data_IF_315433325804
#
_entry.id   IF_315433325804
#
_cell.length_a   1.000
_cell.length_b   1.000
_cell.length_c   1.000
_cell.angle_alpha   90.00
_cell.angle_beta   90.00
_cell.angle_gamma   90.00
#
_symmetry.space_group_name_H-M   'P 1'
#
loop_
_entity.id
_entity.type
_entity.pdbx_description
1 polymer ?
#
# COMPACT_ATOMS: atom_id res chain seq x y z
N UNK A 1 -51.95 14.91 32.67
CA UNK A 1 -50.84 14.78 32.12
C UNK A 1 -50.22 13.87 32.10
N UNK A 2 -50.50 12.75 32.32
CA UNK A 2 -50.17 10.70 32.14
C UNK A 2 -50.17 10.74 30.75
N UNK A 3 -51.14 10.82 30.22
CA UNK A 3 -51.65 10.43 28.68
C UNK A 3 -50.67 11.20 27.65
N UNK A 4 -49.99 12.66 27.94
CA UNK A 4 -49.12 12.49 26.79
C UNK A 4 -47.93 12.33 26.53
N UNK A 5 -47.14 11.74 28.13
CA UNK A 5 -46.25 11.45 28.02
C UNK A 5 -45.90 9.90 27.40
N UNK A 6 -46.96 9.03 27.57
CA UNK A 6 -47.48 8.05 26.98
C UNK A 6 -47.27 7.61 25.99
N UNK A 7 -47.90 9.10 25.33
CA UNK A 7 -48.12 8.99 23.59
C UNK A 7 -46.65 9.17 22.78
N UNK A 8 -45.98 10.20 23.30
CA UNK A 8 -44.43 10.51 23.01
C UNK A 8 -43.51 9.52 23.41
N UNK A 9 -43.74 8.65 24.18
CA UNK A 9 -42.43 7.49 24.11
C UNK A 9 -43.01 6.43 23.15
N UNK A 10 -44.27 5.88 22.97
CA UNK A 10 -44.94 5.14 22.12
C UNK A 10 -44.31 5.50 20.55
N UNK A 11 -44.27 7.49 20.21
CA UNK A 11 -43.79 7.79 18.54
C UNK A 11 -42.59 7.84 18.71
N UNK A 12 -41.78 7.91 19.89
CA UNK A 12 -40.30 7.82 19.76
C UNK A 12 -40.00 6.34 19.55
N UNK A 13 -40.24 5.20 20.19
CA UNK A 13 -40.19 3.86 19.88
C UNK A 13 -40.65 3.56 18.55
N UNK A 14 -41.51 4.09 18.20
CA UNK A 14 -41.93 3.66 16.63
C UNK A 14 -41.41 4.14 15.38
N UNK A 15 -40.43 5.58 15.70
CA UNK A 15 -39.61 6.06 15.02
C UNK A 15 -38.00 5.29 15.34
N UNK A 16 -37.48 4.60 15.94
CA UNK A 16 -36.53 3.98 16.46
C UNK A 16 -36.85 2.75 16.15
N UNK A 17 -38.13 1.71 15.73
CA UNK A 17 -38.30 0.52 15.57
C UNK A 17 -38.39 0.60 13.79
N UNK A 18 -39.09 1.48 13.64
CA UNK A 18 -38.48 1.78 11.66
C UNK A 18 -37.84 2.47 11.19
N UNK A 19 -36.47 2.78 11.69
CA UNK A 19 -35.14 3.01 11.39
C UNK A 19 -34.55 1.52 11.16
N UNK A 20 -35.09 0.47 11.90
CA UNK A 20 -34.29 -0.52 12.22
C UNK A 20 -34.34 -1.52 10.65
N UNK A 21 -35.32 -1.29 10.53
CA UNK A 21 -36.08 -1.83 8.98
C UNK A 21 -36.31 -1.36 7.45
N UNK A 22 -35.17 -1.53 7.56
CA UNK A 22 -34.45 -1.63 5.44
C UNK A 22 -33.16 -0.87 5.81
N UNK A 23 -32.60 -1.32 6.11
CA UNK A 23 -30.95 -0.95 5.82
C UNK A 23 -31.51 -2.14 4.59
N UNK A 24 -31.78 -1.59 2.94
CA UNK A 24 -31.65 -2.62 2.31
C UNK A 24 -29.60 -2.60 1.60
N UNK A 25 -29.41 -3.95 2.01
CA UNK A 25 -27.69 -4.14 1.20
C UNK A 25 -27.85 -3.16 0.25
N UNK A 26 -26.31 -2.43 0.68
CA UNK A 26 -26.02 -1.28 -0.41
C UNK A 26 -25.37 -2.12 -1.46
N UNK A 27 -25.84 -2.21 -3.07
CA UNK A 27 -25.71 -3.00 -3.95
C UNK A 27 -23.66 -2.61 -3.98
N UNK A 28 -23.18 -3.54 -4.44
CA UNK A 28 -21.70 -3.34 -5.30
C UNK A 28 -21.50 -2.10 -6.34
N UNK A 29 -22.47 -2.16 -6.97
CA UNK A 29 -22.40 -0.55 -8.12
C UNK A 29 -22.39 0.32 -7.11
N UNK A 30 -23.57 0.66 -5.91
CA UNK A 30 -23.50 1.59 -5.26
C UNK A 30 -22.28 2.12 -4.31
N UNK A 31 -21.66 0.85 -3.78
CA UNK A 31 -20.46 0.97 -3.10
C UNK A 31 -19.25 1.88 -3.97
N UNK A 32 -19.10 1.10 -4.97
CA UNK A 32 -18.13 1.87 -6.53
C UNK A 32 -18.42 3.21 -6.40
N UNK A 33 -19.78 3.19 -6.84
CA UNK A 33 -20.65 4.88 -7.09
C UNK A 33 -19.85 5.94 -6.01
N UNK A 34 -19.79 5.14 -4.48
CA UNK A 34 -19.61 5.95 -4.03
C UNK A 34 -18.40 6.56 -3.60
N UNK A 35 -17.65 5.54 -3.67
CA UNK A 35 -16.24 5.44 -3.66
C UNK A 35 -15.57 6.86 -4.85
N UNK A 36 -16.46 6.25 -5.79
CA UNK A 36 -15.77 7.27 -7.08
C UNK A 36 -16.07 8.86 -6.55
N UNK A 37 -17.52 8.98 -5.98
CA UNK A 37 -17.97 10.66 -5.87
C UNK A 37 -17.62 10.99 -4.64
N UNK A 38 -17.16 9.94 -3.69
CA UNK A 38 -16.37 10.60 -2.57
C UNK A 38 -14.99 10.93 -2.02
N UNK A 39 -14.44 11.05 -3.31
CA UNK A 39 -13.26 12.01 -3.03
C UNK A 39 -12.95 12.87 -1.72
N UNK A 40 -11.91 13.42 -1.30
CA UNK A 40 -11.60 14.01 -0.31
C UNK A 40 -10.31 14.67 0.03
N UNK A 41 -9.79 16.21 -0.16
CA UNK A 41 -8.64 16.02 0.28
C UNK A 41 -7.81 15.72 1.62
N UNK A 42 -8.77 16.19 2.20
CA UNK A 42 -8.28 15.69 4.01
C UNK A 42 -9.70 14.67 4.45
N UNK A 43 -9.20 13.72 4.72
CA UNK A 43 -10.10 12.91 5.77
C UNK A 43 -10.70 13.63 6.95
N UNK A 44 -10.54 14.51 7.56
CA UNK A 44 -11.90 15.38 8.53
C UNK A 44 -12.34 16.37 7.56
N UNK A 45 -12.09 16.81 6.25
CA UNK A 45 -12.74 17.41 5.37
C UNK A 45 -14.48 16.54 5.29
N UNK A 46 -16.14 18.12 5.23
CA UNK A 46 -16.90 17.58 5.34
C UNK A 46 -17.84 17.09 4.21
N UNK A 47 -18.52 16.06 4.48
CA UNK A 47 -18.91 15.49 2.62
C UNK A 47 -19.73 16.24 2.02
N UNK A 48 -19.84 17.49 2.21
CA UNK A 48 -20.10 18.08 1.12
C UNK A 48 -19.49 19.20 -0.16
N UNK A 49 -17.37 18.82 0.97
CA UNK A 49 -16.44 18.85 -0.12
C UNK A 49 -16.23 17.48 -1.20
N UNK A 50 -16.80 16.55 -0.95
CA UNK A 50 -16.75 15.56 -1.81
C UNK A 50 -16.52 15.53 -3.04
N UNK A 51 -16.12 15.21 -3.78
CA UNK A 51 -15.61 15.34 -5.58
C UNK A 51 -15.51 13.98 -6.31
N UNK A 52 -15.61 13.85 -7.49
CA UNK A 52 -15.55 12.93 -8.44
C UNK A 52 -14.09 13.27 -8.95
N UNK A 53 -13.74 11.61 -8.99
CA UNK A 53 -12.55 10.85 -9.15
C UNK A 53 -12.08 11.24 -11.14
N UNK A 54 -12.95 11.22 -11.82
CA UNK A 54 -12.36 11.96 -13.17
C UNK A 54 -12.30 13.44 -13.39
N UNK A 55 -12.81 14.43 -12.32
CA UNK A 55 -12.35 15.31 -11.81
C UNK A 55 -11.19 15.68 -11.43
N UNK A 56 -10.94 14.67 -10.53
CA UNK A 56 -9.44 14.85 -9.90
C UNK A 56 -8.31 14.18 -10.65
N UNK A 57 -8.38 13.32 -11.01
CA UNK A 57 -7.59 12.74 -12.28
C UNK A 57 -7.15 13.77 -13.16
N UNK A 58 -8.20 14.36 -13.96
CA UNK A 58 -7.84 15.76 -14.72
C UNK A 58 -7.53 16.70 -13.94
N UNK A 59 -7.11 17.09 -12.77
CA UNK A 59 -6.94 18.11 -11.98
C UNK A 59 -5.23 17.67 -11.88
N UNK A 60 -5.30 16.41 -11.37
CA UNK A 60 -3.57 16.33 -10.84
C UNK A 60 -2.89 15.81 -12.69
N UNK A 61 -3.76 16.05 -13.40
CA UNK A 61 -2.98 15.05 -14.82
C UNK A 61 -2.88 13.48 -14.64
N UNK A 62 -3.52 13.17 -13.83
CA UNK A 62 -3.44 11.44 -13.86
C UNK A 62 -4.40 10.72 -14.92
N UNK A 63 -3.41 10.52 -15.95
CA UNK A 63 -4.00 10.01 -17.66
C UNK A 63 -4.83 8.17 -16.92
N UNK A 64 -4.29 7.58 -15.59
CA UNK A 64 -5.11 6.52 -15.93
C UNK A 64 -4.66 6.24 -14.18
N UNK A 65 -5.73 5.57 -13.71
CA UNK A 65 -5.83 4.86 -12.34
C UNK A 65 -6.57 3.35 -12.32
N UNK A 66 -5.73 1.93 -12.06
CA UNK A 66 -6.55 1.11 -11.83
C UNK A 66 -6.84 0.85 -10.18
N UNK A 67 -7.51 0.22 -9.74
CA UNK A 67 -8.07 -0.08 -8.40
C UNK A 67 -8.35 -1.25 -7.82
N UNK A 68 -7.89 -2.00 -7.06
CA UNK A 68 -8.23 -3.42 -6.46
C UNK A 68 -8.60 -3.92 -5.36
N UNK A 69 -9.87 -3.10 -4.63
CA UNK A 69 -10.34 -3.42 -3.93
C UNK A 69 -10.56 -5.26 -2.61
N UNK A 70 -9.99 -5.28 -1.98
CA UNK A 70 -10.10 -6.28 -0.78
C UNK A 70 -11.31 -6.33 0.14
N UNK A 71 -11.95 -7.88 0.47
CA UNK A 71 -12.50 -7.82 1.31
C UNK A 71 -13.24 -8.75 1.48
N UNK A 72 -13.21 -9.35 2.49
CA UNK A 72 -13.46 -10.66 3.52
C UNK A 72 -12.09 -11.75 2.22
N UNK A 73 -11.05 -11.29 2.44
CA UNK A 73 -10.15 -11.86 2.09
C UNK A 73 -10.38 -12.70 0.28
N UNK A 74 -10.82 -12.03 -0.69
CA UNK A 74 -11.25 -11.68 -2.08
C UNK A 74 -11.08 -10.24 -2.33
N UNK A 75 -10.65 -10.36 -3.89
CA UNK A 75 -11.27 -9.11 -4.65
C UNK A 75 -12.30 -8.97 -4.81
N UNK A 76 -12.90 -7.87 -4.10
CA UNK A 76 -14.65 -7.58 -4.00
C UNK A 76 -14.90 -7.19 -5.72
N UNK A 77 -14.03 -5.52 -5.87
CA UNK A 77 -14.07 -5.56 -7.20
C UNK A 77 -12.68 -4.70 -7.62
N UNK A 78 -12.84 -4.95 -9.24
CA UNK A 78 -11.58 -4.33 -9.52
C UNK A 78 -12.36 -3.40 -10.74
N UNK A 79 -11.65 -1.83 -10.50
CA UNK A 79 -11.86 -0.94 -11.42
C UNK A 79 -10.80 -0.32 -12.49
N UNK A 80 -10.31 -0.06 -13.90
CA UNK A 80 -9.79 0.81 -14.41
C UNK A 80 -10.58 2.08 -14.75
N UNK A 81 -9.69 3.33 -14.45
CA UNK A 81 -10.05 4.58 -15.16
C UNK A 81 -9.03 5.15 -16.16
N UNK A 82 -9.48 6.09 -17.19
CA UNK A 82 -8.88 6.67 -17.90
C UNK A 82 -8.01 6.10 -18.97
N UNK A 83 -6.95 6.55 -19.07
CA UNK A 83 -6.18 5.67 -20.19
C UNK A 83 -5.06 5.78 -20.40
N UNK A 84 -4.00 4.38 -20.56
CA UNK A 84 -3.33 4.14 -20.57
C UNK A 84 -1.82 5.13 -21.08
N UNK A 85 -2.40 5.56 -21.91
CA UNK A 85 -1.40 7.29 -22.22
C UNK A 85 -2.26 8.22 -22.86
N UNK A 86 -1.81 9.79 -22.36
CA UNK A 86 -2.44 10.88 -22.45
C UNK A 86 -2.55 10.98 -23.94
N UNK A 87 -3.41 11.42 -24.72
CA UNK A 87 -3.69 11.87 -25.76
C UNK A 87 -3.89 10.28 -26.65
N UNK A 88 -3.99 9.24 -25.97
CA UNK A 88 -4.41 8.08 -26.80
C UNK A 88 -5.75 7.86 -26.28
N UNK A 89 -6.45 7.02 -27.26
CA UNK A 89 -7.68 6.30 -26.50
C UNK A 89 -7.84 5.21 -25.98
N UNK A 90 -6.74 4.38 -25.82
CA UNK A 90 -6.93 3.12 -25.45
C UNK A 90 -7.41 2.96 -23.72
N UNK A 91 -8.05 2.35 -23.29
CA UNK A 91 -8.40 2.77 -22.16
C UNK A 91 -7.96 2.02 -21.26
N UNK A 92 -7.84 2.63 -19.37
CA UNK A 92 -7.33 1.49 -18.10
C UNK A 92 -8.38 0.42 -17.91
N UNK A 93 -7.81 -0.33 -17.94
CA UNK A 93 -8.76 -1.94 -17.34
C UNK A 93 -7.88 -2.59 -16.36
N UNK A 94 -8.90 -3.74 -16.34
CA UNK A 94 -8.59 -4.79 -14.65
C UNK A 94 -6.70 -5.24 -15.16
N UNK A 95 -6.75 -5.64 -16.49
CA UNK A 95 -5.63 -6.58 -17.26
C UNK A 95 -4.38 -5.53 -16.98
N UNK A 96 -4.75 -4.02 -16.88
CA UNK A 96 -3.53 -3.46 -17.39
C UNK A 96 -2.64 -3.24 -16.42
N UNK A 97 -1.05 -3.52 -16.96
CA UNK A 97 0.00 -3.46 -16.19
C UNK A 97 0.39 -2.55 -15.94
N UNK A 98 1.58 -1.90 -14.36
CA UNK A 98 2.14 -0.90 -13.81
C UNK A 98 2.93 -0.76 -13.16
N UNK A 99 4.12 -0.45 -12.85
CA UNK A 99 5.12 -0.75 -12.23
C UNK A 99 4.71 -0.74 -10.80
N UNK A 100 4.68 -1.26 -9.85
CA UNK A 100 4.60 -1.44 -8.63
C UNK A 100 5.16 -0.58 -8.05
N UNK A 101 6.71 -0.45 -8.38
CA UNK A 101 7.64 0.02 -7.58
C UNK A 101 7.63 -0.02 -5.86
N UNK A 102 8.12 0.39 -5.08
CA UNK A 102 8.39 -0.36 -3.85
C UNK A 102 7.34 -1.16 -3.47
N UNK A 103 6.07 -0.93 -3.88
CA UNK A 103 4.89 -1.90 -3.27
C UNK A 103 4.89 -3.03 -3.65
N UNK A 104 5.99 -3.60 -4.33
CA UNK A 104 6.54 -4.99 -4.61
C UNK A 104 7.64 -5.34 -3.15
N UNK A 105 8.30 -4.56 -2.44
CA UNK A 105 9.12 -5.08 -1.38
C UNK A 105 8.87 -5.62 -0.14
N UNK A 106 7.55 -5.72 0.65
CA UNK A 106 6.98 -6.80 1.37
C UNK A 106 6.86 -8.24 0.36
N UNK A 107 6.78 -8.56 -0.64
CA UNK A 107 6.34 -9.68 -1.79
C UNK A 107 8.31 -10.53 -1.76
N UNK A 108 8.85 -9.14 -2.38
CA UNK A 108 10.51 -9.86 -1.92
C UNK A 108 10.98 -10.71 -0.97
N UNK A 109 10.40 -9.37 0.18
CA UNK A 109 10.47 -9.55 1.69
C UNK A 109 10.22 -11.27 1.80
N UNK A 110 9.01 -11.89 1.57
CA UNK A 110 8.63 -12.84 1.87
C UNK A 110 9.06 -13.94 1.00
N UNK A 111 9.63 -14.10 -0.18
CA UNK A 111 10.42 -14.69 -0.67
C UNK A 111 11.85 -14.86 -0.07
N UNK A 112 12.71 -13.85 0.84
CA UNK A 112 13.51 -13.87 1.20
C UNK A 112 13.31 -14.72 2.84
N UNK A 113 11.75 -14.95 3.09
CA UNK A 113 11.94 -15.27 4.75
C UNK A 113 11.79 -16.60 3.92
N UNK A 114 10.71 -17.17 3.30
CA UNK A 114 11.08 -18.29 3.08
C UNK A 114 12.52 -19.19 2.79
N UNK A 115 13.58 -18.75 2.18
CA UNK A 115 14.33 -19.51 2.33
C UNK A 115 15.17 -19.46 3.67
N UNK A 116 14.80 -18.21 4.88
CA UNK A 116 14.71 -18.61 6.48
C UNK A 116 14.12 -19.61 6.63
N UNK A 117 13.41 -19.75 6.48
CA UNK A 117 12.40 -21.12 6.86
C UNK A 117 13.00 -22.16 6.69
N UNK A 118 13.64 -22.40 4.99
CA UNK A 118 14.41 -23.64 4.40
C UNK A 118 15.73 -23.82 5.34
N UNK A 119 15.87 -23.02 6.03
CA UNK A 119 17.31 -23.00 6.76
C UNK A 119 18.78 -22.66 5.68
N UNK A 120 18.23 -22.12 4.32
CA UNK A 120 19.20 -21.59 3.56
C UNK A 120 19.70 -20.16 4.03
N UNK A 121 18.98 -19.07 4.65
CA UNK A 121 19.26 -18.24 5.23
C UNK A 121 18.97 -17.88 6.43
N UNK A 122 19.62 -16.69 7.24
CA UNK A 122 19.25 -16.75 8.61
C UNK A 122 19.10 -15.11 8.93
N UNK A 123 17.99 -14.88 9.88
CA UNK A 123 17.61 -13.20 9.52
C UNK A 123 18.80 -12.38 10.27
N UNK A 124 19.60 -12.97 11.06
CA UNK A 124 20.59 -12.63 12.28
C UNK A 124 21.62 -12.66 12.30
N UNK A 125 22.39 -13.22 11.65
CA UNK A 125 23.45 -13.76 11.17
C UNK A 125 23.82 -12.52 9.82
N UNK A 126 25.36 -12.52 9.81
CA UNK A 126 25.72 -11.74 9.01
C UNK A 126 25.75 -12.19 7.59
N UNK A 127 25.02 -11.29 6.63
CA UNK A 127 24.67 -11.42 5.28
C UNK A 127 26.11 -11.93 4.40
N UNK A 128 26.74 -11.26 4.32
CA UNK A 128 28.37 -11.55 3.83
C UNK A 128 28.65 -12.77 4.06
N UNK A 129 28.29 -13.62 5.00
CA UNK A 129 28.27 -15.34 5.04
C UNK A 129 27.94 -15.41 3.78
N UNK A 130 26.77 -15.68 3.49
CA UNK A 130 25.89 -16.50 2.71
C UNK A 130 26.12 -15.84 0.73
N UNK A 131 26.06 -14.63 1.24
CA UNK A 131 26.94 -13.51 0.01
C UNK A 131 27.82 -14.14 -0.96
N UNK A 132 27.72 -14.69 -1.81
CA UNK A 132 29.15 -15.11 -2.82
C UNK A 132 29.15 -14.32 -4.32
N UNK A 133 28.42 -13.85 -4.76
CA UNK A 133 28.88 -12.49 -5.85
C UNK A 133 29.44 -11.63 -5.76
N UNK A 134 28.74 -10.83 -4.47
CA UNK A 134 29.62 -10.43 -4.86
C UNK A 134 29.22 -9.64 -2.67
N UNK A 135 30.33 -8.92 -1.97
CA UNK A 135 29.97 -8.72 -0.89
C UNK A 135 29.59 -7.31 0.05
N UNK A 136 28.83 -7.01 0.73
CA UNK A 136 29.12 -5.71 1.32
C UNK A 136 30.21 -5.49 2.13
N UNK A 137 31.21 -4.69 1.24
CA UNK A 137 32.36 -3.64 1.75
C UNK A 137 32.70 -3.50 3.13
N UNK A 138 33.51 -4.64 3.76
CA UNK A 138 33.57 -3.69 5.27
C UNK A 138 34.37 -2.88 5.62
N UNK A 139 33.47 -2.01 6.74
CA UNK A 139 34.58 -0.88 7.37
C UNK A 139 34.01 -0.80 8.69
N UNK A 140 34.72 0.23 9.35
CA UNK A 140 34.46 0.20 10.83
C UNK A 140 33.00 0.55 11.43
N UNK A 141 32.08 0.45 10.93
CA UNK A 141 30.91 0.34 10.92
C UNK A 141 29.91 -0.79 11.39
N UNK A 142 30.64 -1.54 10.04
CA UNK A 142 30.27 -3.05 10.07
C UNK A 142 30.75 -4.04 11.14
N UNK A 143 31.90 -3.68 11.35
CA UNK A 143 32.86 -4.11 12.26
C UNK A 143 32.11 -3.93 13.79
N UNK A 144 31.65 -2.54 13.68
CA UNK A 144 30.74 -2.50 15.31
C UNK A 144 29.59 -2.95 15.09
N UNK A 145 28.80 -3.57 14.14
CA UNK A 145 26.91 -4.40 14.12
C UNK A 145 27.26 -5.15 12.49
N UNK A 146 27.08 -6.40 12.37
CA UNK A 146 26.98 -6.84 11.06
C UNK A 146 26.09 -6.45 10.12
N UNK A 147 25.89 -6.60 9.23
CA UNK A 147 24.36 -6.21 8.11
C UNK A 147 23.44 -7.85 8.54
N UNK A 148 22.81 -7.78 8.44
CA UNK A 148 21.81 -9.20 9.29
C UNK A 148 20.73 -8.85 8.03
N UNK A 149 19.66 -9.59 7.34
CA UNK A 149 18.75 -9.87 6.76
C UNK A 149 17.47 -9.21 6.95
N UNK A 150 17.31 -9.20 8.53
CA UNK A 150 16.58 -8.46 9.49
C UNK A 150 16.59 -7.00 9.07
N UNK A 151 17.88 -6.87 9.53
CA UNK A 151 18.30 -5.28 8.68
C UNK A 151 17.88 -4.63 7.66
N UNK A 152 17.94 -5.62 6.78
CA UNK A 152 17.87 -5.46 5.15
C UNK A 152 16.70 -4.82 5.36
N UNK A 153 15.63 -5.78 5.59
CA UNK A 153 14.52 -6.02 5.35
C UNK A 153 13.46 -4.93 6.16
N UNK A 154 13.90 -4.87 6.66
CA UNK A 154 13.60 -3.20 7.94
C UNK A 154 13.75 -1.69 7.86
N UNK A 155 14.89 -1.70 6.75
CA UNK A 155 15.62 -0.40 6.05
C UNK A 155 16.45 0.03 7.65
N UNK A 156 16.73 -0.72 8.60
CA UNK A 156 18.01 -0.34 9.56
C UNK A 156 19.00 -0.82 9.36
N UNK A 157 19.59 -1.35 8.21
CA UNK A 157 21.46 -2.60 7.67
C UNK A 157 22.11 -0.94 7.48
N UNK A 158 22.12 0.17 7.43
CA UNK A 158 22.65 1.51 8.15
C UNK A 158 23.36 2.20 6.66
N UNK A 159 22.41 1.73 5.23
CA UNK A 159 22.81 1.84 3.74
C UNK A 159 21.73 3.18 3.51
N UNK A 160 22.22 4.02 3.32
CA UNK A 160 21.57 5.09 3.14
C UNK A 160 20.71 4.90 1.50
N UNK A 161 19.46 6.13 1.65
CA UNK A 161 18.71 6.00 0.15
C UNK A 161 19.38 6.34 -1.14
N UNK A 162 19.49 5.27 -1.91
CA UNK A 162 19.70 5.43 -3.23
C UNK A 162 19.01 5.91 -3.93
N UNK A 163 18.74 7.28 -5.07
CA UNK A 163 17.68 7.55 -5.69
C UNK A 163 17.84 6.24 -7.01
N UNK A 164 16.70 5.55 -7.73
CA UNK A 164 16.77 5.17 -8.55
C UNK A 164 16.20 5.52 -10.01
N UNK A 165 17.10 6.28 -10.90
CA UNK A 165 15.95 7.23 -11.96
C UNK A 165 15.32 6.37 -13.31
N UNK A 166 16.17 4.71 -13.09
CA UNK A 166 16.00 4.03 -14.20
C UNK A 166 16.60 4.59 -15.25
N UNK A 167 16.58 3.76 -16.48
CA UNK A 167 17.69 4.25 -17.87
C UNK A 167 16.21 4.44 -18.91
N UNK A 168 16.69 5.61 -19.67
CA UNK A 168 15.83 5.62 -20.95
C UNK A 168 15.86 4.43 -22.17
N UNK A 169 14.58 4.38 -23.10
CA UNK A 169 15.17 3.23 -24.10
C UNK A 169 16.37 3.79 -24.94
N UNK A 170 17.15 2.63 -25.21
CA UNK A 170 18.25 2.60 -25.68
C UNK A 170 19.74 2.51 -24.89
N UNK A 171 19.38 2.86 -24.35
CA UNK A 171 20.59 3.51 -22.80
C UNK A 171 20.97 1.85 -22.55
N UNK A 172 22.81 2.14 -22.20
CA UNK A 172 22.76 0.86 -21.64
C UNK A 172 22.78 0.65 -20.09
N UNK A 173 22.33 -0.64 -20.17
CA UNK A 173 21.71 -1.02 -18.81
C UNK A 173 22.84 -1.79 -17.59
N UNK A 174 22.83 -1.13 -16.44
CA UNK A 174 24.19 -2.31 -15.92
C UNK A 174 23.71 -3.53 -15.55
N UNK A 175 24.81 -4.57 -15.27
CA UNK A 175 24.30 -5.66 -14.51
C UNK A 175 24.39 -5.08 -12.41
N UNK A 176 23.78 -6.17 -12.32
CA UNK A 176 23.38 -6.19 -11.18
C UNK A 176 25.11 -6.07 -10.11
N UNK A 177 25.88 -6.00 -10.39
CA UNK A 177 27.18 -5.87 -9.63
C UNK A 177 27.69 -4.59 -10.29
N UNK A 178 27.38 -3.87 -11.13
CA UNK A 178 27.67 -2.32 -11.88
C UNK A 178 26.92 -1.61 -10.73
N UNK A 179 25.45 -2.01 -10.46
CA UNK A 179 24.50 -1.33 -9.71
C UNK A 179 25.24 -1.64 -8.09
N UNK A 180 25.16 -2.41 -8.06
CA UNK A 180 26.05 -2.16 -6.68
C UNK A 180 26.86 -2.03 -6.17
N UNK A 181 27.82 -2.20 -7.25
CA UNK A 181 29.09 -0.72 -7.05
C UNK A 181 29.29 0.46 -7.54
N UNK A 182 28.41 0.89 -7.75
CA UNK A 182 28.11 2.15 -8.83
C UNK A 182 29.03 2.51 -9.83
N UNK A 183 29.01 1.34 -10.75
CA UNK A 183 30.25 1.37 -11.53
C UNK A 183 29.20 1.48 -13.03
N UNK A 184 29.94 2.73 -13.62
CA UNK A 184 29.26 2.84 -15.21
C UNK A 184 28.79 1.20 -15.80
N UNK A 185 27.72 1.64 -16.63
CA UNK A 185 26.79 2.70 -16.77
C UNK A 185 25.95 2.99 -15.16
N UNK A 186 26.12 2.27 -14.52
CA UNK A 186 25.25 2.74 -13.58
C UNK A 186 25.31 4.06 -13.22
N UNK A 187 24.12 4.79 -13.01
CA UNK A 187 23.37 5.97 -12.83
C UNK A 187 23.30 6.28 -11.25
N UNK A 188 23.40 5.48 -10.71
CA UNK A 188 23.19 5.34 -9.11
C UNK A 188 24.36 5.29 -8.53
N UNK A 189 24.79 5.58 -6.88
CA UNK A 189 25.56 5.56 -6.05
C UNK A 189 25.81 4.35 -5.32
N UNK A 190 27.03 3.95 -5.14
CA UNK A 190 27.11 2.18 -4.65
C UNK A 190 26.68 1.88 -3.55
N UNK A 191 26.38 0.77 -3.46
CA UNK A 191 25.96 0.07 -2.08
C UNK A 191 26.98 0.33 -0.63
N UNK A 192 26.35 1.37 -0.19
CA UNK A 192 27.91 1.34 1.31
C UNK A 192 26.92 1.58 2.44
N UNK A 193 26.94 0.75 3.74
CA UNK A 193 27.05 1.20 4.87
C UNK A 193 27.47 2.29 5.29
N UNK A 194 26.83 3.44 6.26
CA UNK A 194 27.66 4.74 6.42
C UNK A 194 27.01 5.14 7.87
N UNK A 195 26.52 3.76 8.33
CA UNK A 195 25.61 4.14 9.65
C UNK A 195 25.49 3.00 10.36
N UNK A 196 25.74 2.63 11.65
CA UNK A 196 26.28 1.36 12.45
C UNK A 196 24.52 0.42 11.99
N UNK A 197 24.97 -0.61 11.92
CA UNK A 197 23.47 -1.35 11.63
C UNK A 197 23.08 -1.66 12.85
N UNK A 198 21.80 -1.44 12.49
CA UNK A 198 20.80 -1.18 13.81
C UNK A 198 20.35 -0.77 14.79
N UNK A 199 21.22 0.36 14.40
CA UNK A 199 20.99 2.17 15.27
C UNK A 199 20.10 3.04 14.44
N UNK A 200 19.74 3.05 13.30
CA UNK A 200 18.62 3.97 13.00
C UNK A 200 17.43 3.31 11.78
N UNK A 201 16.54 3.79 11.46
CA UNK A 201 15.38 3.39 10.13
C UNK A 201 16.15 4.54 9.06
N UNK A 202 16.79 3.37 8.44
CA UNK A 202 16.88 4.73 7.06
C UNK A 202 16.57 3.68 5.73
N UNK A 203 15.50 4.33 4.66
CA UNK A 203 15.32 3.77 3.86
C UNK A 203 15.88 3.66 2.82
N UNK A 204 16.14 2.59 2.31
CA UNK A 204 17.23 1.88 1.24
C UNK A 204 16.72 1.02 0.42
N UNK A 205 16.82 1.33 -1.14
CA UNK A 205 16.50 0.97 -2.11
C UNK A 205 17.95 -0.11 -2.47
N UNK A 206 19.02 0.42 -2.04
CA UNK A 206 20.69 -0.34 -2.04
C UNK A 206 20.38 -1.35 -1.22
N UNK A 207 19.58 -1.28 -0.08
CA UNK A 207 19.49 -2.71 0.93
C UNK A 207 18.76 -3.87 0.08
N UNK A 208 18.04 -3.26 -0.85
CA UNK A 208 16.87 -4.39 -1.09
C UNK A 208 18.00 -5.00 -2.22
N UNK A 209 18.53 -3.96 -3.07
CA UNK A 209 19.69 -4.74 -3.67
C UNK A 209 20.37 -5.37 -3.62
N UNK A 210 21.09 -5.35 -2.41
CA UNK A 210 21.55 -6.42 -1.27
C UNK A 210 20.42 -8.16 -1.52
N UNK A 211 19.26 -7.73 -0.94
CA UNK A 211 19.04 -8.46 -0.86
C UNK A 211 18.23 -9.87 -2.35
N UNK A 212 18.44 -8.82 -3.06
CA UNK A 212 18.27 -9.69 -4.09
C UNK A 212 19.56 -10.30 -4.37
N UNK A 213 20.39 -9.77 -4.41
CA UNK A 213 21.72 -10.30 -4.69
C UNK A 213 22.15 -11.93 -3.75
N UNK A 214 21.31 -11.52 -2.26
CA UNK A 214 21.22 -12.73 -1.49
C UNK A 214 20.33 -13.65 -1.99
N UNK A 215 19.28 -13.12 -2.50
CA UNK A 215 18.02 -14.36 -3.11
C UNK A 215 19.17 -14.83 -4.06
N UNK A 216 19.33 -14.65 -5.15
CA UNK A 216 20.21 -15.31 -6.54
C UNK A 216 21.29 -15.85 -5.79
N UNK A 217 22.27 -15.77 -5.00
CA UNK A 217 22.84 -16.55 -4.34
C UNK A 217 22.79 -17.94 -3.04
N UNK A 218 21.23 -17.49 -2.87
CA UNK A 218 20.58 -18.98 -2.06
C UNK A 218 20.30 -19.61 -2.83
N UNK A 219 19.59 -19.26 -3.95
CA UNK A 219 18.72 -20.33 -4.97
C UNK A 219 19.58 -20.77 -5.82
N UNK A 220 20.80 -20.34 -6.45
CA UNK A 220 21.59 -20.76 -7.56
C UNK A 220 20.88 -20.80 -8.72
N UNK A 221 19.76 -19.24 -8.64
CA UNK A 221 18.83 -19.24 -9.62
C UNK A 221 18.71 -17.66 -10.28
N UNK A 222 18.74 -17.25 -11.26
CA UNK A 222 17.87 -15.88 -11.50
C UNK A 222 16.97 -15.62 -10.71
N UNK A 223 17.25 -14.23 -10.36
CA UNK A 223 15.59 -13.60 -9.11
C UNK A 223 14.63 -13.64 -9.78
N UNK A 224 13.98 -13.14 -11.44
CA UNK A 224 12.78 -14.11 -11.92
C UNK A 224 12.80 -15.30 -11.43
N UNK A 225 13.22 -16.25 -12.07
CA UNK A 225 13.25 -17.36 -12.08
C UNK A 225 12.63 -17.78 -10.04
N UNK A 226 13.69 -17.61 -9.18
CA UNK A 226 13.04 -17.65 -7.83
C UNK A 226 11.86 -17.19 -7.50
N UNK A 227 11.50 -15.65 -8.09
CA UNK A 227 10.03 -15.14 -7.58
C UNK A 227 8.97 -16.13 -8.60
N UNK A 228 9.37 -16.55 -9.75
CA UNK A 228 8.03 -17.26 -10.17
C UNK A 228 7.73 -18.73 -9.69
N UNK A 229 9.12 -19.32 -9.30
CA UNK A 229 8.76 -20.77 -8.38
C UNK A 229 8.37 -20.50 -7.17
N UNK A 230 9.01 -19.61 -6.13
CA UNK A 230 8.56 -19.57 -4.81
C UNK A 230 7.26 -18.62 -4.42
N UNK A 231 6.68 -17.40 -5.63
CA UNK A 231 5.61 -16.66 -5.07
C UNK A 231 4.88 -16.68 -5.83
N UNK A 232 4.72 -16.74 -7.42
CA UNK A 232 3.90 -16.71 -8.47
C UNK A 232 3.15 -18.03 -8.57
N UNK A 233 3.86 -19.17 -8.55
CA UNK A 233 3.35 -20.50 -8.85
C UNK A 233 2.35 -20.86 -7.91
N UNK A 234 2.83 -20.83 -7.14
CA UNK A 234 2.08 -21.64 -5.80
C UNK A 234 0.64 -20.30 -5.59
N UNK A 235 0.91 -19.42 -5.54
CA UNK A 235 -0.59 -18.48 -5.80
C UNK A 235 -1.35 -18.51 -7.38
N UNK A 236 -0.84 -19.18 -8.44
CA UNK A 236 -1.35 -19.52 -9.66
C UNK A 236 -1.56 -18.15 -10.60
N UNK A 237 -0.13 -16.57 -10.05
CA UNK A 237 -0.07 -15.37 -10.81
C UNK A 237 0.83 -15.86 -11.27
N UNK A 238 0.31 -15.89 -13.14
CA UNK A 238 1.29 -15.75 -14.60
C UNK A 238 1.05 -14.75 -15.07
N UNK A 239 0.50 -13.37 -14.64
CA UNK A 239 0.81 -12.35 -15.61
C UNK A 239 1.91 -10.76 -14.51
N UNK A 240 2.02 -11.33 -13.60
CA UNK A 240 3.50 -10.38 -13.05
C UNK A 240 4.67 -10.79 -13.80
N UNK A 241 5.49 -9.84 -14.21
CA UNK A 241 6.63 -10.23 -14.67
C UNK A 241 7.67 -9.12 -14.18
N UNK A 242 8.97 -9.75 -13.45
CA UNK A 242 10.10 -9.29 -13.20
C UNK A 242 11.05 -8.61 -13.95
N UNK A 243 11.04 -8.77 -14.97
CA UNK A 243 11.77 -8.94 -16.06
C UNK A 243 12.04 -7.63 -16.88
N UNK A 244 13.53 -7.54 -17.05
CA UNK A 244 13.53 -5.86 -17.48
C UNK A 244 14.70 -6.10 -18.32
N UNK A 245 14.45 -5.52 -19.79
CA UNK A 245 13.29 -4.97 -20.15
C UNK A 245 11.90 -5.49 -20.38
N UNK A 246 10.81 -4.91 -20.04
CA UNK A 246 9.40 -5.73 -20.40
C UNK A 246 9.60 -6.28 -21.89
N UNK A 247 9.02 -7.55 -21.12
CA UNK A 247 8.53 -8.08 -22.18
C UNK A 247 7.78 -7.46 -23.66
N UNK A 248 7.98 -7.58 -24.90
CA UNK A 248 7.83 -7.08 -26.13
C UNK A 248 6.02 -7.37 -25.69
N UNK A 249 5.62 -8.47 -25.89
CA UNK A 249 4.31 -9.10 -25.87
C UNK A 249 3.37 -8.67 -24.68
N UNK A 250 3.90 -7.47 -23.40
CA UNK A 250 2.82 -7.31 -22.56
C UNK A 250 2.42 -5.61 -23.06
N UNK A 251 3.57 -4.98 -23.85
CA UNK A 251 3.53 -3.65 -24.22
C UNK A 251 2.24 -3.52 -24.27
N UNK A 252 1.49 -4.35 -25.12
CA UNK A 252 -0.04 -3.06 -25.36
C UNK A 252 -0.89 -3.54 -24.59
N UNK A 253 -0.87 -3.87 -23.25
CA UNK A 253 -1.38 -3.61 -22.17
C UNK A 253 -0.35 -3.09 -20.68
N UNK A 254 0.68 -2.31 -20.97
CA UNK A 254 1.13 -1.76 -20.32
C UNK A 254 1.03 0.02 -20.28
N UNK A 255 0.58 0.16 -19.15
CA UNK A 255 0.11 1.66 -19.09
C UNK A 255 1.64 2.75 -18.93
N UNK A 256 2.12 3.83 -19.62
CA UNK A 256 2.44 4.61 -19.86
C UNK A 256 2.78 5.47 -18.91
N UNK A 257 4.28 5.72 -18.36
CA UNK A 257 4.41 6.95 -17.45
C UNK A 257 4.40 8.06 -17.49
N UNK A 258 4.00 9.45 -16.79
CA UNK A 258 3.50 10.74 -17.14
C UNK A 258 4.57 11.55 -15.88
N UNK A 259 4.98 12.28 -16.36
CA UNK A 259 5.30 13.63 -15.32
C UNK A 259 4.39 14.12 -14.71
N UNK A 260 4.43 14.95 -13.60
CA UNK A 260 3.74 15.83 -13.16
C UNK A 260 2.68 17.06 -13.66
N UNK A 261 3.31 17.35 -15.08
CA UNK A 261 3.05 18.32 -15.93
C UNK A 261 2.08 17.40 -16.73
N UNK A 262 1.74 16.01 -16.62
CA UNK A 262 0.78 14.90 -17.63
C UNK A 262 1.72 14.88 -18.98
N UNK A 263 3.09 15.35 -19.09
CA UNK A 263 3.74 14.70 -20.19
C UNK A 263 4.32 13.14 -20.24
N UNK A 264 4.05 12.52 -21.37
CA UNK A 264 4.30 11.28 -21.53
C UNK A 264 5.86 10.68 -21.00
N UNK A 265 6.16 9.59 -20.45
CA UNK A 265 7.80 9.72 -20.64
C UNK A 265 8.25 8.96 -21.95
N UNK A 266 8.95 9.50 -22.91
CA UNK A 266 9.73 9.45 -23.69
C UNK A 266 9.47 7.71 -23.91
N UNK A 267 9.59 7.38 -24.89
CA UNK A 267 9.41 5.65 -24.97
C UNK A 267 8.42 4.87 -24.03
N UNK A 268 7.55 5.59 -23.15
CA UNK A 268 6.16 5.10 -22.38
C UNK A 268 6.58 4.73 -21.14
N UNK A 269 7.89 4.86 -21.06
CA UNK A 269 8.67 4.11 -19.11
C UNK A 269 10.31 4.09 -19.07
N UNK A 270 10.76 4.67 -17.94
CA UNK A 270 12.38 4.00 -18.00
C UNK A 270 12.57 2.37 -17.57
N UNK A 271 13.60 2.18 -18.15
CA UNK A 271 14.08 0.78 -17.97
C UNK A 271 14.77 0.65 -16.48
N UNK A 272 14.17 -0.37 -15.60
CA UNK A 272 14.88 0.16 -13.81
C UNK A 272 15.17 -1.55 -14.33
N UNK A 273 16.36 -1.47 -14.00
CA UNK A 273 16.93 -3.49 -13.87
C UNK A 273 17.23 -3.84 -12.04
N UNK A 274 16.59 -3.32 -11.39
CA UNK A 274 16.68 -3.30 -9.52
C UNK A 274 15.32 -4.18 -9.58
N UNK A 275 15.13 -5.64 -9.44
CA UNK A 275 14.65 -6.46 -9.20
C UNK A 275 14.03 -6.93 -7.82
N UNK A 276 14.71 -6.62 -7.04
CA UNK A 276 14.79 -6.76 -5.72
C UNK A 276 13.81 -4.94 -5.44
N UNK A 277 14.18 -4.34 -5.55
CA UNK A 277 13.31 -2.75 -5.36
C UNK A 277 11.62 -2.56 -5.51
N UNK A 278 11.34 -3.63 -6.37
CA UNK A 278 10.26 -3.72 -7.59
C UNK A 278 10.36 -2.82 -8.89
N UNK A 279 11.55 -1.84 -9.04
CA UNK A 279 11.24 -1.11 -10.00
C UNK A 279 11.18 -1.87 -11.62
N UNK A 280 11.71 -2.92 -12.04
CA UNK A 280 11.60 -3.66 -12.59
C UNK A 280 9.84 -4.53 -13.39
N UNK A 281 9.56 -4.55 -12.17
CA UNK A 281 8.18 -5.05 -11.76
C UNK A 281 7.07 -4.60 -12.93
N UNK A 282 6.20 -5.51 -13.60
CA UNK A 282 4.94 -5.06 -13.99
C UNK A 282 3.90 -5.92 -13.67
N UNK A 283 3.15 -5.22 -13.12
CA UNK A 283 1.76 -6.00 -12.30
C UNK A 283 0.24 -5.21 -12.10
N UNK A 284 -0.61 -5.96 -12.45
CA UNK A 284 -2.06 -5.27 -12.50
C UNK A 284 -2.25 -5.20 -11.01
N UNK A 285 -2.99 -4.27 -10.53
CA UNK A 285 -3.46 -4.12 -9.24
C UNK A 285 -4.08 -5.48 -8.56
N UNK A 286 -4.70 -6.21 -9.22
CA UNK A 286 -5.69 -7.66 -9.14
C UNK A 286 -4.77 -8.42 -8.53
N UNK A 287 -3.49 -8.54 -9.47
CA UNK A 287 -2.49 -9.53 -9.15
C UNK A 287 -1.63 -9.18 -7.59
N UNK A 288 -1.43 -7.98 -8.00
CA UNK A 288 -0.57 -7.40 -6.40
C UNK A 288 -1.50 -7.69 -5.02
N UNK A 289 -2.86 -7.76 -5.53
CA UNK A 289 -4.29 -8.04 -4.32
C UNK A 289 -4.24 -9.46 -4.11
N UNK A 290 -3.80 -10.15 -4.95
CA UNK A 290 -3.93 -11.69 -4.81
C UNK A 290 -2.44 -11.90 -3.67
N UNK A 291 -1.39 -11.40 -4.16
CA UNK A 291 -0.16 -11.45 -3.11
C UNK A 291 -0.61 -11.16 -1.86
N UNK A 292 -0.98 -9.87 -1.85
CA UNK A 292 -1.63 -9.60 -0.48
C UNK A 292 -2.43 -10.11 0.26
N UNK A 293 -3.42 -10.73 -0.18
CA UNK A 293 -4.77 -11.75 0.54
C UNK A 293 -3.51 -13.31 0.67
N UNK A 294 -2.83 -13.07 0.39
CA UNK A 294 -2.30 -14.27 0.41
C UNK A 294 -1.31 -14.28 1.95
N UNK A 295 -0.93 -13.18 2.09
CA UNK A 295 0.15 -12.50 3.25
C UNK A 295 -0.89 -12.32 4.31
N UNK A 296 -2.21 -11.70 4.17
CA UNK A 296 -3.39 -11.62 5.28
C UNK A 296 -4.11 -13.09 6.13
N UNK A 297 -4.37 -13.82 4.96
CA UNK A 297 -4.63 -15.60 4.82
C UNK A 297 -3.14 -16.53 6.14
N UNK A 298 -2.23 -16.05 5.20
CA UNK A 298 -0.92 -16.61 5.84
C UNK A 298 -0.55 -16.08 7.51
N UNK A 299 -0.90 -14.89 7.93
CA UNK A 299 -0.79 -14.06 9.09
C UNK A 299 -2.09 -14.71 10.12
N UNK A 300 -3.21 -14.82 9.48
CA UNK A 300 -4.66 -15.55 10.39
C UNK A 300 -4.66 -17.33 10.47
N UNK A 301 -3.28 -18.00 10.07
CA UNK A 301 -2.97 -19.22 9.88
C UNK A 301 -4.41 -20.05 9.02
N UNK A 302 -4.77 -19.17 7.58
CA UNK A 302 -5.16 -19.56 6.46
C UNK A 302 -4.71 -20.04 5.38
N UNK A 303 -3.76 -19.73 5.06
CA UNK A 303 -2.95 -20.58 3.93
C UNK A 303 -1.12 -20.35 4.98
N UNK A 304 -0.29 -21.29 4.10
CA UNK A 304 0.92 -21.37 4.07
C UNK A 304 1.78 -21.62 3.13
N UNK A 305 1.22 -21.12 1.97
CA UNK A 305 1.22 -21.51 0.41
C UNK A 305 3.20 -21.08 0.20
N UNK A 306 4.03 -19.84 0.89
CA UNK A 306 5.00 -19.50 0.78
C UNK A 306 5.83 -19.43 1.78
N UNK A 307 5.44 -19.17 3.26
CA UNK A 307 5.82 -18.85 4.64
C UNK A 307 5.00 -19.46 5.72
N UNK A 308 5.08 -19.55 6.75
CA UNK A 308 4.33 -20.43 7.62
C UNK A 308 3.84 -18.98 8.31
N UNK A 309 2.31 -19.33 9.34
CA UNK A 309 1.74 -18.20 10.30
C UNK A 309 3.29 -17.41 11.42
N UNK A 310 3.58 -18.27 11.61
CA UNK A 310 4.52 -17.33 12.54
C UNK A 310 5.58 -16.59 12.31
N UNK A 311 6.22 -16.77 10.89
CA UNK A 311 7.22 -15.85 9.71
C UNK A 311 6.09 -15.10 9.56
N UNK A 312 4.94 -15.15 9.05
CA UNK A 312 4.09 -13.81 8.50
C UNK A 312 4.00 -12.96 9.56
N UNK A 313 3.35 -13.39 10.87
CA UNK A 313 3.47 -12.82 12.23
C UNK A 313 5.22 -11.84 12.27
N UNK A 314 5.81 -12.73 12.35
CA UNK A 314 7.47 -11.78 12.71
C UNK A 314 7.47 -10.82 11.54
N UNK A 315 7.32 -11.15 10.47
CA UNK A 315 7.25 -10.03 8.67
C UNK A 315 6.37 -8.93 9.09
N UNK A 316 5.04 -9.33 10.04
CA UNK A 316 4.23 -8.23 10.45
C UNK A 316 4.22 -7.63 11.75
N UNK A 317 5.51 -7.74 12.59
CA UNK A 317 5.71 -7.24 13.77
C UNK A 317 6.88 -6.01 12.96
N UNK A 318 6.67 -4.95 14.15
CA UNK A 318 8.12 -3.48 13.66
C UNK A 318 9.38 -4.27 14.39
N UNK A 319 9.66 -4.02 13.49
CA UNK A 319 11.37 -4.52 13.55
C UNK A 319 12.35 -3.27 14.60
N UNK A 320 12.01 -2.22 13.84
CA UNK A 320 12.76 -0.74 14.04
C UNK A 320 11.46 0.40 13.94
N UNK A 321 10.75 1.51 14.92
CA UNK A 321 9.94 2.59 14.44
C UNK A 321 8.78 1.36 14.22
N UNK A 322 8.02 1.91 13.12
CA UNK A 322 6.84 1.37 12.80
C UNK A 322 6.88 0.84 11.31
N UNK A 323 8.48 -0.16 11.03
CA UNK A 323 9.13 -0.80 9.99
C UNK A 323 8.62 -2.24 10.83
N UNK A 324 8.14 -3.34 9.98
CA UNK A 324 8.27 -4.80 9.98
C UNK A 324 9.25 -5.26 8.88
N UNK A 325 9.03 -6.52 8.57
CA UNK A 325 10.11 -7.51 7.86
C UNK A 325 9.83 -6.90 6.27
N UNK A 326 9.92 -5.71 5.42
CA UNK A 326 9.47 -5.06 4.17
C UNK A 326 8.23 -3.93 4.80
N UNK A 327 6.76 -4.34 4.99
CA UNK A 327 5.88 -3.20 4.91
C UNK A 327 6.20 -2.20 6.20
N UNK A 328 5.32 -1.17 6.28
CA UNK A 328 4.89 -0.18 7.18
C UNK A 328 3.65 -0.75 8.09
N UNK A 329 3.87 -0.77 9.17
CA UNK A 329 2.85 -1.44 10.06
C UNK A 329 2.28 0.28 10.92
N UNK A 330 0.71 -0.24 11.04
CA UNK A 330 0.05 0.71 11.70
C UNK A 330 -0.55 0.01 12.61
N UNK A 331 -1.62 0.84 14.10
CA UNK A 331 -2.55 0.35 14.99
C UNK A 331 -1.92 -0.74 15.48
N UNK A 332 -0.63 -1.05 15.89
CA UNK A 332 -0.18 -2.28 16.24
C UNK A 332 -0.75 -2.46 17.90
N UNK A 333 -1.20 -3.89 17.51
CA UNK A 333 -2.07 -4.22 19.05
C UNK A 333 -3.60 -3.94 18.67
N UNK A 334 -4.26 -2.88 17.77
CA UNK A 334 -5.45 -2.19 18.15
C UNK A 334 -6.02 -2.78 17.11
N UNK A 335 -7.41 -2.76 16.94
CA UNK A 335 -8.37 -3.20 15.97
C UNK A 335 -8.59 -3.06 14.47
N UNK A 336 -7.86 -1.49 14.01
CA UNK A 336 -7.55 -1.66 13.06
C UNK A 336 -6.21 -1.86 12.46
N UNK A 337 -4.88 -2.46 13.10
CA UNK A 337 -4.13 -3.07 12.63
C UNK A 337 -4.19 -3.36 11.43
N UNK A 338 -2.63 -2.56 11.05
CA UNK A 338 -2.70 -2.66 8.77
C UNK A 338 -1.12 -2.73 9.08
N UNK A 339 -1.18 -3.13 7.64
CA UNK A 339 -0.05 -2.98 6.82
C UNK A 339 -0.07 -2.72 5.37
N UNK A 340 1.16 -1.43 5.12
CA UNK A 340 1.01 -0.75 4.18
C UNK A 340 2.53 -0.75 3.15
N UNK A 341 2.51 -0.45 2.30
CA UNK A 341 3.69 0.16 1.74
C UNK A 341 3.26 1.29 0.19
N UNK A 342 4.00 2.33 0.47
CA UNK A 342 3.73 3.29 -0.97
C UNK A 342 4.77 2.83 -1.94
N UNK A 343 4.70 3.10 -2.90
CA UNK A 343 5.30 2.50 -4.60
C UNK A 343 5.71 3.94 -5.38
N UNK A 344 6.77 3.49 -5.99
CA UNK A 344 7.17 4.78 -6.34
C UNK A 344 8.45 4.11 -8.25
N UNK A 345 8.32 4.87 -8.98
CA UNK A 345 8.95 4.57 -10.17
C UNK A 345 8.62 6.24 -10.87
N UNK A 346 9.61 6.37 -12.02
CA UNK A 346 9.00 7.71 -12.82
C UNK A 346 8.00 7.14 -13.60
N UNK A 347 6.96 8.31 -13.47
CA UNK A 347 6.04 7.95 -14.50
C UNK A 347 4.94 7.43 -13.02
N UNK A 348 5.27 6.57 -12.04
CA UNK A 348 3.54 5.84 -11.50
C UNK A 348 3.94 6.10 -9.74
N UNK A 349 3.20 6.03 -9.29
CA UNK A 349 2.79 6.20 -8.03
C UNK A 349 1.49 5.06 -7.34
N UNK A 350 2.32 4.39 -6.84
CA UNK A 350 1.14 2.91 -6.39
C UNK A 350 1.18 3.22 -4.71
N UNK A 351 0.34 2.35 -4.12
CA UNK A 351 0.01 2.12 -2.74
C UNK A 351 -0.68 1.36 -2.51
N UNK A 352 -0.71 0.66 -1.48
CA UNK A 352 -1.12 -1.15 -0.74
C UNK A 352 -1.80 -0.35 0.76
N UNK A 353 -2.61 -0.86 1.16
CA UNK A 353 -2.95 -0.93 2.59
C UNK A 353 -3.97 -2.46 2.87
N UNK A 354 -3.10 -3.24 3.96
CA UNK A 354 -4.13 -4.37 4.06
C UNK A 354 -4.88 -4.28 5.58
N UNK A 355 -5.57 -5.01 5.86
CA UNK A 355 -5.87 -5.16 7.37
C UNK A 355 -6.39 -6.44 7.57
N UNK A 356 -4.97 -7.05 7.76
CA UNK A 356 -4.94 -8.73 8.54
C UNK A 356 -5.93 -9.35 9.01
N UNK A 357 -6.62 -8.52 10.29
CA UNK A 357 -7.91 -8.87 11.15
C UNK A 357 -9.53 -8.60 10.29
N UNK A 358 -9.06 -7.77 8.97
CA UNK A 358 -10.85 -7.73 9.01
C UNK A 358 -11.15 -8.26 7.42
N UNK A 359 -9.65 -8.79 6.68
CA UNK A 359 -9.60 -9.57 5.42
C UNK A 359 -9.85 -8.80 4.17
N UNK A 360 -9.54 -6.82 4.77
CA UNK A 360 -10.01 -5.69 4.00
C UNK A 360 -8.23 -5.06 3.59
N UNK A 361 -8.13 -4.73 2.43
CA UNK A 361 -7.35 -3.95 1.80
C UNK A 361 -7.60 -3.17 0.53
N UNK A 362 -6.44 -2.68 -0.02
CA UNK A 362 -6.79 -2.07 -1.05
C UNK A 362 -5.44 -2.08 -2.13
N UNK A 363 -5.35 -1.93 -3.17
CA UNK A 363 -4.41 -1.93 -4.17
C UNK A 363 -4.61 -1.01 -5.54
N UNK A 364 -3.70 0.60 -5.63
CA UNK A 364 -3.84 1.79 -5.97
C UNK A 364 -2.64 2.05 -6.97
N UNK A 365 -3.20 1.79 -8.04
CA UNK A 365 -2.10 1.87 -9.04
C UNK A 365 -2.20 3.24 -10.46
N UNK A 366 -1.33 4.24 -10.44
CA UNK A 366 -1.53 5.35 -11.08
C UNK A 366 -0.44 5.69 -12.55
N UNK A 367 -0.43 5.90 -13.69
CA UNK A 367 0.27 5.96 -14.46
C UNK A 367 0.88 7.36 -14.33
N UNK A 368 1.01 8.42 -12.95
CA UNK A 368 1.52 9.80 -13.04
C UNK A 368 2.58 9.67 -12.32
N UNK A 369 3.96 10.60 -12.04
CA UNK A 369 4.45 11.09 -11.06
C UNK A 369 3.23 12.10 -9.92
N UNK A 370 2.05 12.55 -10.52
CA UNK A 370 1.25 13.33 -9.53
C UNK A 370 0.61 12.17 -8.71
N UNK A 371 0.61 10.84 -9.06
CA UNK A 371 -0.38 9.71 -8.47
C UNK A 371 -0.66 10.25 -7.00
N UNK A 372 0.12 10.24 -6.30
CA UNK A 372 0.26 10.13 -4.63
C UNK A 372 -0.62 10.93 -4.20
N UNK A 373 -1.09 12.19 -4.51
CA UNK A 373 -2.33 13.02 -4.37
C UNK A 373 -3.44 12.70 -4.87
N UNK A 374 -3.61 11.89 -5.74
CA UNK A 374 -5.37 11.41 -6.06
C UNK A 374 -5.10 10.17 -5.25
N UNK A 375 -4.51 9.08 -5.10
CA UNK A 375 -4.64 7.64 -4.40
C UNK A 375 -4.52 8.21 -2.67
N UNK A 376 -4.70 8.81 -2.52
CA UNK A 376 -4.76 9.42 -0.98
C UNK A 376 -6.08 10.13 -1.07
N UNK A 377 -6.85 10.87 -1.78
CA UNK A 377 -8.07 11.22 -1.93
C UNK A 377 -8.84 9.81 -2.16
N UNK A 378 -8.44 9.20 -2.98
CA UNK A 378 -9.20 7.74 -2.99
C UNK A 378 -9.27 6.95 -1.92
N UNK A 379 -7.87 6.94 -1.27
CA UNK A 379 -8.06 6.38 0.25
C UNK A 379 -9.10 6.75 1.12
N UNK A 380 -8.97 7.98 1.24
CA UNK A 380 -9.91 8.62 2.12
C UNK A 380 -11.02 8.36 1.50
N UNK A 381 -12.03 8.30 0.35
CA UNK A 381 -12.90 8.07 -0.04
C UNK A 381 -13.13 6.48 0.14
N UNK A 382 -12.41 5.51 0.22
CA UNK A 382 -12.50 3.84 0.55
C UNK A 382 -12.71 3.72 2.28
N UNK A 383 -11.69 4.69 3.01
CA UNK A 383 -11.75 4.50 4.39
C UNK A 383 -13.36 5.00 4.73
N UNK A 384 -13.71 5.72 4.25
CA UNK A 384 -15.63 6.27 4.74
C UNK A 384 -16.04 5.23 4.41
N UNK A 385 -16.14 4.86 3.32
CA UNK A 385 -17.08 3.82 2.95
C UNK A 385 -16.52 2.18 3.72
N UNK A 386 -15.52 1.88 3.57
CA UNK A 386 -15.64 0.54 4.20
C UNK A 386 -15.32 0.75 5.83
N UNK A 387 -15.19 1.80 6.43
CA UNK A 387 -15.39 1.75 8.09
C UNK A 387 -13.90 1.74 8.37
N UNK A 388 -13.09 2.34 7.48
CA UNK A 388 -11.22 1.80 7.97
C UNK A 388 -10.76 2.84 9.16
N UNK A 389 -11.66 4.09 8.79
CA UNK A 389 -11.28 5.05 9.89
C UNK A 389 -12.06 5.00 11.20
N UNK A 390 -11.94 5.32 13.00
CA UNK A 390 -12.87 5.70 13.85
C UNK A 390 -13.89 6.88 13.58
N UNK A 391 -14.96 6.43 13.09
CA UNK A 391 -15.81 7.74 12.90
C UNK A 391 -16.48 8.38 14.26
N UNK A 392 -16.06 9.31 14.93
CA UNK A 392 -16.78 9.30 15.96
C UNK A 392 -18.17 10.37 15.95
N UNK A 393 -18.54 10.93 14.32
CA UNK A 393 -19.40 11.42 14.00
C UNK A 393 -21.16 11.15 14.93
N UNK A 394 -21.27 10.18 14.65
CA UNK A 394 -22.05 9.58 15.29
C UNK A 394 -22.65 9.86 16.64
N UNK A 395 -21.32 9.69 17.34
CA UNK A 395 -21.07 10.29 19.11
C UNK A 395 -20.98 11.73 19.60
N UNK A 396 -20.19 12.56 18.23
CA UNK A 396 -20.06 14.06 18.44
C UNK A 396 -21.49 14.37 18.40
N UNK A 397 -22.25 13.75 17.32
CA UNK A 397 -23.86 13.96 17.00
C UNK A 397 -24.57 14.01 18.06
N UNK A 398 -24.42 13.16 18.84
CA UNK A 398 -25.60 12.29 19.74
C UNK A 398 -25.21 13.43 21.13
N UNK A 399 -24.26 13.74 21.52
CA UNK A 399 -23.10 14.61 22.33
C UNK A 399 -23.78 15.86 22.16
N UNK A 400 -24.03 16.64 21.38
CA UNK A 400 -24.06 18.06 20.73
C UNK A 400 -25.81 17.95 20.57
N UNK A 401 -26.64 17.42 20.84
CA UNK A 401 -28.15 16.66 20.52
C UNK A 401 -28.05 16.83 22.23
N UNK A 402 -27.39 15.96 22.86
CA UNK A 402 -27.45 15.72 24.51
C UNK A 402 -27.50 17.27 24.76
N UNK A 403 -26.48 18.03 24.63
CA UNK A 403 -26.13 19.46 25.12
C UNK A 403 -27.51 20.31 24.70
N UNK A 404 -28.05 20.66 23.37
CA UNK A 404 -28.66 20.90 22.94
C UNK A 404 -30.15 20.97 23.48
N UNK A 405 -30.54 19.95 24.07
CA UNK A 405 -31.95 19.32 24.45
C UNK A 405 -31.36 19.98 26.09
N UNK A 406 -29.90 19.67 26.75
CA UNK A 406 -29.73 20.37 28.11
C UNK A 406 -30.08 21.76 28.54
N UNK A 407 -29.68 22.70 27.08
CA UNK A 407 -29.72 24.15 26.99
C UNK A 407 -31.01 24.57 27.33
N UNK A 408 -31.75 23.68 26.24
CA UNK A 408 -33.14 23.97 25.75
C UNK A 408 -33.96 24.06 27.23
N UNK A 409 -33.79 22.65 28.02
CA UNK A 409 -34.25 22.40 29.04
C UNK A 409 -33.77 23.06 30.32
N UNK A 410 -32.81 24.01 30.16
CA UNK A 410 -32.25 25.39 31.51
C UNK A 410 -32.95 26.50 31.11
N UNK A 411 -32.94 26.90 29.60
CA UNK A 411 -33.89 27.70 29.55
C UNK A 411 -34.97 28.17 29.48
N UNK A 412 -35.50 27.00 29.65
CA UNK A 412 -36.95 26.69 29.76
C UNK A 412 -37.33 26.51 31.33
N UNK A 413 -36.57 26.37 32.60
CA UNK A 413 -36.53 26.41 33.38
C UNK A 413 -36.13 27.63 34.11
N UNK A 414 -35.19 28.63 33.81
CA UNK A 414 -34.41 29.97 34.27
C UNK A 414 -36.15 30.69 33.41
N UNK A 415 -36.83 30.81 32.74
CA UNK A 415 -37.79 31.32 32.11
C UNK A 415 -39.45 31.24 33.55
N UNK A 416 -39.24 29.77 33.94
CA UNK A 416 -40.11 29.72 34.93
C UNK A 416 -40.21 30.45 36.17
N UNK A 417 -38.89 30.55 36.43
CA UNK A 417 -38.36 31.04 37.71
C UNK A 417 -37.82 32.42 37.80
N UNK A 418 -38.19 33.15 36.34
CA UNK A 418 -38.41 35.09 35.92
C UNK A 418 -39.86 35.19 36.27
N UNK A 419 -40.80 34.07 35.76
CA UNK A 419 -42.05 34.35 35.87
C UNK A 419 -42.92 34.52 36.83
N UNK A 420 -42.61 33.81 37.98
CA UNK A 420 -42.80 33.91 39.68
C UNK A 420 -42.50 34.70 40.74
N UNK A 421 -41.94 35.55 39.79
CA UNK A 421 -41.08 36.79 41.01
C UNK A 421 -42.39 38.04 40.89
N UNK A 422 -43.30 38.02 39.69
CA UNK A 422 -43.99 39.04 39.33
C UNK A 422 -45.23 38.58 39.58
N UNK A 423 -45.90 37.91 40.50
CA UNK A 423 -47.19 37.65 40.88
C UNK A 423 -46.99 37.89 42.22
#
# INVERSE_FOLDING_TARGET
MMSVRKTVYALLLVFLISSCTQMSEITLERKIERVEKGLLTDQSDPPWKRMDLTDRMAHYKVPGVSIAMINDFKIEWAQGYGVLEAGKAQAVTTETIFQPGSTAKPIVAMAALYFVEAGDLELDSDVNNKLVSWKIPENELTAQAPVTLRRLLSHSAGIPYVPLHGYAQGQAIPNRQQLLDGDPPANSEPVRVVIVPGTLFSYSNGGYMVVEQLLVDAAGFPFDVSMQEIVFEPLHIDTITVKSPLLEKLAPVAASGHRVDGNVIPGGWHINPEMGTGGSWWASPSDMARLYINLMLTYNGQSENIISQEMAVEMLTPQIEDRGLGPWIGDEGGDLFYFSHPGHTDGYKTYIVCYPKRGQGVVIMTNSDAGDKLYYEILHSINNEYGWVRDYTFLYTVIAAIVFIGVVVFLMQRRKRSGSIQA
#
